data_IF_552830041020
#
_entry.id   IF_552830041020
#
_cell.length_a   1.000
_cell.length_b   1.000
_cell.length_c   1.000
_cell.angle_alpha   90.00
_cell.angle_beta   90.00
_cell.angle_gamma   90.00
#
_symmetry.space_group_name_H-M   'P 1'
#
loop_
_entity.id
_entity.type
_entity.pdbx_description
1 polymer ?
#
# COMPACT_ATOMS: atom_id res chain seq x y z
N UNK A 1 -16.37 -4.03 10.59
CA UNK A 1 -15.40 -2.61 10.60
C UNK A 1 -16.42 -1.52 11.12
N UNK A 2 -15.57 -0.53 11.84
CA UNK A 2 -16.05 0.93 12.29
C UNK A 2 -16.23 1.66 10.62
N UNK A 3 -16.62 3.14 10.78
CA UNK A 3 -16.34 3.84 9.47
C UNK A 3 -14.88 4.45 9.60
N UNK A 4 -14.77 4.56 10.79
CA UNK A 4 -13.13 4.78 10.71
C UNK A 4 -11.96 3.68 10.02
N UNK A 5 -12.22 2.83 10.48
CA UNK A 5 -11.47 1.47 10.04
C UNK A 5 -11.55 1.25 8.45
N UNK A 6 -12.94 1.55 7.86
CA UNK A 6 -13.11 0.92 6.71
C UNK A 6 -12.02 2.33 5.97
N UNK A 7 -12.22 3.93 6.22
CA UNK A 7 -11.56 4.99 6.02
C UNK A 7 -10.07 4.91 6.25
N UNK A 8 -9.54 4.03 7.32
CA UNK A 8 -7.98 3.20 6.86
C UNK A 8 -7.55 2.58 5.69
N UNK A 9 -8.69 1.59 5.33
CA UNK A 9 -8.69 0.78 4.60
C UNK A 9 -8.36 1.67 3.40
N UNK A 10 -9.42 2.62 3.04
CA UNK A 10 -9.33 3.48 1.89
C UNK A 10 -8.14 4.19 1.28
N UNK A 11 -7.31 4.89 2.54
CA UNK A 11 -6.49 5.59 2.39
C UNK A 11 -4.94 4.97 2.11
N UNK A 12 -5.05 3.55 3.14
CA UNK A 12 -4.05 2.37 2.11
C UNK A 12 -4.03 1.94 1.15
N UNK A 13 -5.21 1.72 0.42
CA UNK A 13 -5.60 1.40 -0.91
C UNK A 13 -5.23 2.14 -1.51
N UNK A 14 -5.57 3.80 -1.45
CA UNK A 14 -5.35 5.25 -2.37
C UNK A 14 -3.86 4.95 -2.84
N UNK A 15 -2.90 5.53 -0.90
CA UNK A 15 -1.78 5.26 -1.00
C UNK A 15 -0.89 4.09 -1.88
N UNK A 16 -1.19 2.60 -1.85
CA UNK A 16 -0.41 1.71 -2.85
C UNK A 16 -0.85 2.28 -4.30
N UNK A 17 -2.11 2.55 -4.45
CA UNK A 17 -2.45 2.65 -6.30
C UNK A 17 -1.71 3.38 -6.80
N UNK A 18 -1.39 4.48 -5.67
CA UNK A 18 -0.58 5.95 -6.00
C UNK A 18 0.80 5.80 -6.30
N UNK A 19 1.17 4.80 -5.64
CA UNK A 19 2.60 4.13 -5.63
C UNK A 19 2.93 3.48 -6.49
N UNK A 20 2.38 2.30 -7.42
CA UNK A 20 2.61 1.48 -8.27
C UNK A 20 2.53 2.06 -9.49
N UNK A 21 1.94 3.71 -9.78
CA UNK A 21 1.50 4.53 -10.97
C UNK A 21 3.28 5.41 -11.29
N UNK A 22 3.19 6.28 -9.68
CA UNK A 22 4.67 7.17 -9.60
C UNK A 22 4.93 6.85 -8.35
N UNK A 23 5.72 5.71 -8.34
CA UNK A 23 7.17 5.41 -7.26
C UNK A 23 8.36 6.38 -7.07
N UNK A 24 8.26 7.30 -8.10
CA UNK A 24 9.64 7.82 -7.27
C UNK A 24 8.96 9.95 -6.89
N UNK A 25 7.46 9.60 -6.84
CA UNK A 25 6.49 10.82 -6.54
C UNK A 25 5.94 10.42 -4.45
N UNK A 26 6.83 10.26 -4.03
CA UNK A 26 6.65 9.89 -2.43
C UNK A 26 6.09 11.08 -1.51
N UNK A 27 5.66 12.73 -2.24
CA UNK A 27 5.15 13.40 -1.61
C UNK A 27 3.50 13.40 -2.39
N UNK A 28 3.36 12.47 -3.51
CA UNK A 28 2.09 12.69 -3.97
C UNK A 28 1.18 11.45 -3.00
N UNK A 29 1.63 10.62 -2.44
CA UNK A 29 0.85 9.11 -1.82
C UNK A 29 0.01 9.82 -0.53
N UNK A 30 0.26 11.22 -0.29
CA UNK A 30 -0.81 11.79 0.87
C UNK A 30 -1.94 12.70 0.04
N UNK A 31 -3.37 12.23 0.56
CA UNK A 31 -3.94 13.44 0.32
C UNK A 31 -3.76 14.63 0.25
N UNK A 32 -3.03 16.21 -0.06
CA UNK A 32 -3.21 17.10 -0.24
C UNK A 32 -4.40 17.72 0.72
N UNK A 33 -5.68 16.97 0.59
CA UNK A 33 -6.77 17.57 1.00
C UNK A 33 -8.27 16.30 1.32
N UNK A 34 -8.63 16.34 1.85
CA UNK A 34 -9.62 15.94 2.97
C UNK A 34 -10.99 16.36 2.97
N UNK A 35 -12.09 16.05 2.39
CA UNK A 35 -13.76 16.75 2.65
C UNK A 35 -14.83 15.45 2.86
N UNK A 36 -15.78 15.78 3.78
CA UNK A 36 -16.82 15.04 3.73
C UNK A 36 -17.70 15.38 2.63
N UNK A 37 -18.06 13.92 2.09
CA UNK A 37 -19.38 14.02 1.09
C UNK A 37 -20.80 13.83 1.83
N UNK A 38 -21.47 15.08 1.79
CA UNK A 38 -22.99 14.91 2.58
C UNK A 38 -23.68 15.09 1.14
N UNK A 39 -25.01 14.52 1.03
CA UNK A 39 -25.62 15.04 0.34
C UNK A 39 -26.78 14.52 0.97
N UNK A 40 -28.11 15.48 0.88
CA UNK A 40 -29.50 15.56 1.41
C UNK A 40 -29.16 15.76 3.34
N UNK A 41 -28.44 16.00 3.40
CA UNK A 41 -27.69 16.06 5.04
C UNK A 41 -27.61 14.51 5.50
N UNK A 42 -27.26 13.83 4.88
CA UNK A 42 -26.78 12.12 5.16
C UNK A 42 -24.78 12.54 4.23
N UNK A 43 -23.97 11.81 5.09
CA UNK A 43 -22.78 11.10 5.15
C UNK A 43 -22.92 10.07 3.56
N UNK A 44 -22.23 10.61 3.04
CA UNK A 44 -22.47 9.57 1.81
C UNK A 44 -21.28 9.40 1.63
N UNK A 45 -20.03 9.53 1.97
CA UNK A 45 -18.55 9.38 2.33
C UNK A 45 -17.37 10.56 2.22
N UNK A 46 -15.90 10.16 1.14
CA UNK A 46 -14.91 11.54 1.64
C UNK A 46 -14.96 11.45 0.29
N UNK A 47 -14.02 12.40 -0.32
CA UNK A 47 -13.49 13.13 -1.47
C UNK A 47 -12.33 13.13 -0.80
N UNK A 48 -10.93 12.23 -1.63
CA UNK A 48 -9.26 12.80 -1.56
C UNK A 48 -9.24 13.56 -2.52
N UNK A 49 -8.34 14.99 -2.45
CA UNK A 49 -7.78 15.05 -3.67
C UNK A 49 -6.19 15.51 -3.41
N UNK A 50 -5.89 14.94 -4.54
CA UNK A 50 -4.04 14.77 -4.62
C UNK A 50 -3.63 15.74 -5.38
N UNK A 51 -2.19 16.07 -5.81
CA UNK A 51 -1.90 17.06 -6.91
C UNK A 51 -2.21 16.30 -8.07
N UNK A 52 -2.40 15.43 -8.68
CA UNK A 52 -2.43 15.31 -10.32
C UNK A 52 -3.69 14.33 -10.11
N UNK A 53 -4.46 14.11 -9.14
CA UNK A 53 -5.72 12.79 -8.75
C UNK A 53 -6.82 13.31 -8.27
N UNK A 54 -7.71 13.08 -8.07
CA UNK A 54 -9.42 13.16 -7.06
C UNK A 54 -9.54 11.81 -7.22
N UNK A 55 -10.02 11.58 -6.08
CA UNK A 55 -10.40 10.13 -5.54
C UNK A 55 -11.56 10.50 -4.53
N UNK A 56 -12.94 9.65 -4.82
CA UNK A 56 -14.42 9.98 -4.18
C UNK A 56 -14.74 8.85 -3.81
N UNK A 57 -14.57 8.16 -2.44
CA UNK A 57 -15.25 6.99 -1.52
C UNK A 57 -16.41 7.28 -1.36
N UNK A 58 -17.00 6.32 -1.45
CA UNK A 58 -18.61 6.16 -1.43
C UNK A 58 -19.07 4.75 -0.22
N UNK A 59 -19.53 5.73 0.39
CA UNK A 59 -19.76 4.91 2.33
C UNK A 59 -20.89 3.89 1.79
N UNK A 60 -21.90 3.97 0.96
CA UNK A 60 -22.77 3.21 1.18
C UNK A 60 -22.80 2.48 -0.26
N UNK A 61 -21.91 2.67 -1.12
CA UNK A 61 -21.63 1.43 -2.54
C UNK A 61 -20.14 0.93 -2.34
N UNK A 62 -19.38 0.82 -0.85
CA UNK A 62 -18.39 0.92 -0.24
C UNK A 62 -17.13 1.07 -1.95
N UNK A 63 -17.39 1.93 -2.27
CA UNK A 63 -16.67 2.08 -3.88
C UNK A 63 -15.67 3.28 -3.85
N UNK A 64 -14.30 3.10 -4.34
CA UNK A 64 -13.75 4.39 -4.78
C UNK A 64 -13.45 4.39 -5.92
N UNK A 65 -13.76 5.95 -6.14
CA UNK A 65 -13.70 6.18 -7.75
C UNK A 65 -12.22 7.25 -8.29
N UNK A 66 -11.33 7.25 -9.00
CA UNK A 66 -10.28 7.70 -8.64
C UNK A 66 -10.25 8.75 -10.36
N UNK A 67 -9.98 9.87 -10.50
CA UNK A 67 -10.45 10.30 -11.88
C UNK A 67 -8.76 11.10 -11.59
N UNK A 68 -8.16 11.65 -12.76
CA UNK A 68 -7.63 12.22 -12.98
C UNK A 68 -7.63 13.92 -12.94
N UNK A 69 -6.69 15.09 -13.15
CA UNK A 69 -7.33 16.48 -13.28
C UNK A 69 -7.77 17.00 -14.49
N UNK A 70 -8.15 15.99 -15.20
CA UNK A 70 -8.82 15.99 -16.95
C UNK A 70 -10.23 15.80 -16.57
N UNK A 71 -10.59 15.24 -15.40
CA UNK A 71 -11.75 14.39 -14.48
C UNK A 71 -12.39 13.15 -15.22
N UNK A 72 -11.22 12.32 -16.46
CA UNK A 72 -11.25 11.23 -16.71
C UNK A 72 -10.84 10.07 -15.45
N UNK A 73 -11.61 8.82 -15.66
CA UNK A 73 -12.11 8.50 -14.25
C UNK A 73 -10.90 7.11 -14.83
N UNK A 74 -9.41 7.19 -13.95
CA UNK A 74 -8.91 6.24 -14.23
C UNK A 74 -9.08 4.76 -13.29
N UNK A 75 -9.64 4.46 -12.25
CA UNK A 75 -9.91 3.84 -12.27
C UNK A 75 -10.88 3.77 -10.94
N UNK A 76 -11.48 2.12 -10.18
CA UNK A 76 -12.94 2.15 -9.89
C UNK A 76 -12.60 0.72 -9.10
N UNK A 77 -12.06 1.67 -7.77
CA UNK A 77 -11.79 0.11 -6.87
C UNK A 77 -13.20 -0.17 -5.92
N UNK A 78 -13.64 -1.39 -6.21
CA UNK A 78 -14.72 -2.02 -5.26
C UNK A 78 -14.39 -2.21 -3.84
N UNK A 79 -14.77 -2.76 -3.24
CA UNK A 79 -15.15 -3.42 -1.73
C UNK A 79 -13.53 -4.53 -2.12
N UNK A 80 -13.51 -5.37 -2.24
CA UNK A 80 -12.28 -6.52 -2.66
C UNK A 80 -11.55 -6.01 -2.88
N UNK A 81 -11.26 -4.58 -3.93
CA UNK A 81 -9.95 -4.10 -4.91
C UNK A 81 -9.72 -3.48 -3.22
N UNK A 82 -9.88 -2.75 -2.47
CA UNK A 82 -9.38 -1.90 -1.58
C UNK A 82 -9.23 -3.06 -0.58
N UNK A 83 -9.70 -3.66 0.27
CA UNK A 83 -9.17 -4.59 0.90
C UNK A 83 -7.65 -5.39 0.65
N UNK A 84 -7.32 -5.80 -0.73
CA UNK A 84 -6.30 -6.45 -1.32
C UNK A 84 -5.17 -5.21 -1.22
N UNK A 85 -5.41 -4.22 -1.92
CA UNK A 85 -4.64 -3.28 -1.87
C UNK A 85 -4.30 -2.80 -0.41
N UNK A 86 -5.16 -2.38 0.51
CA UNK A 86 -5.02 -2.13 1.87
C UNK A 86 -4.45 -2.96 2.35
N UNK A 87 -3.94 -4.63 2.21
CA UNK A 87 -3.29 -5.69 2.86
C UNK A 87 -2.15 -5.27 2.23
N UNK A 88 -1.67 -5.08 1.03
CA UNK A 88 -0.59 -5.41 0.59
C UNK A 88 0.44 -4.17 0.95
N UNK A 89 -0.45 -2.34 1.07
CA UNK A 89 0.93 -1.34 1.51
C UNK A 89 0.68 -2.00 3.40
N UNK A 90 0.17 -2.36 3.94
CA UNK A 90 0.40 -3.02 5.69
C UNK A 90 1.02 -4.31 5.59
N UNK A 91 1.74 -4.76 4.49
CA UNK A 91 2.75 -6.08 4.38
C UNK A 91 3.37 -5.48 4.04
N UNK A 92 3.85 -4.47 3.13
CA UNK A 92 5.07 -3.85 2.70
C UNK A 92 6.08 -3.01 4.18
N UNK A 93 7.40 -3.70 4.38
CA UNK A 93 7.95 -2.93 5.57
C UNK A 93 8.74 -1.59 5.44
N UNK A 94 7.64 -0.58 5.76
CA UNK A 94 7.99 0.85 5.25
C UNK A 94 9.51 0.93 5.91
N UNK A 95 10.61 0.56 5.71
CA UNK A 95 11.75 1.00 6.14
C UNK A 95 11.80 2.91 5.95
N UNK A 96 11.08 3.04 6.74
CA UNK A 96 11.66 4.56 7.46
C UNK A 96 13.24 4.68 7.24
N UNK A 97 13.36 5.63 6.60
CA UNK A 97 14.97 5.59 6.88
C UNK A 97 15.30 6.67 8.54
N UNK A 98 14.36 6.11 9.48
CA UNK A 98 14.56 6.33 11.00
C UNK A 98 15.98 6.07 11.80
N UNK A 99 16.56 6.95 11.70
CA UNK A 99 18.33 7.15 12.04
C UNK A 99 18.16 6.48 13.42
N UNK A 100 18.11 5.14 13.20
CA UNK A 100 18.81 3.90 14.75
C UNK A 100 18.27 2.56 14.36
N UNK A 101 19.79 2.33 14.11
CA UNK A 101 20.14 0.95 14.76
C UNK A 101 19.09 0.01 14.97
N UNK A 102 19.37 -1.58 13.89
CA UNK A 102 19.53 -3.00 14.22
C UNK A 102 18.44 -3.64 14.86
N UNK A 103 18.08 -4.92 14.19
CA UNK A 103 18.16 -6.06 14.31
C UNK A 103 17.41 -7.03 13.63
N UNK A 104 17.77 -7.75 12.92
CA UNK A 104 17.64 -9.11 12.20
C UNK A 104 16.11 -9.11 11.10
N UNK A 105 17.25 -8.99 9.91
CA UNK A 105 17.17 -10.01 8.91
C UNK A 105 17.70 -11.36 9.39
N UNK A 106 17.09 -12.68 9.13
CA UNK A 106 17.15 -13.95 8.99
C UNK A 106 16.22 -14.70 9.07
N UNK A 107 15.78 -15.21 7.64
CA UNK A 107 15.64 -16.27 7.14
C UNK A 107 14.77 -16.49 6.11
N UNK A 108 15.57 -16.84 4.89
CA UNK A 108 14.78 -17.66 4.11
C UNK A 108 15.76 -18.36 3.10
N UNK A 109 16.36 -19.20 3.13
CA UNK A 109 16.84 -20.12 1.89
C UNK A 109 17.86 -19.92 1.52
N UNK A 110 18.89 -21.57 1.46
CA UNK A 110 19.59 -22.38 0.56
C UNK A 110 21.37 -21.86 1.20
N UNK A 111 21.84 -23.04 1.58
CA UNK A 111 22.74 -23.53 1.16
C UNK A 111 22.84 -25.05 1.66
N UNK A 112 21.98 -25.78 1.26
CA UNK A 112 22.18 -27.18 1.09
C UNK A 112 23.34 -27.60 -0.20
N UNK A 113 24.38 -27.11 -0.05
CA UNK A 113 25.67 -27.98 -1.01
C UNK A 113 26.82 -27.62 -0.10
N UNK A 114 27.16 -28.62 1.18
CA UNK A 114 28.37 -28.78 1.40
C UNK A 114 28.60 -30.41 2.56
N UNK A 115 28.14 -31.27 1.69
CA UNK A 115 29.03 -32.73 1.99
C UNK A 115 29.47 -33.70 1.10
N UNK A 116 30.45 -33.22 0.30
CA UNK A 116 31.61 -33.69 -0.76
C UNK A 116 32.73 -32.61 -0.52
N UNK A 117 33.44 -33.03 0.03
CA UNK A 117 35.00 -33.22 0.24
C UNK A 117 35.79 -33.29 1.54
N UNK A 118 35.38 -34.16 2.06
CA UNK A 118 35.97 -34.92 3.13
C UNK A 118 36.62 -36.24 2.51
N UNK A 119 37.10 -36.19 1.84
CA UNK A 119 37.48 -37.67 1.40
C UNK A 119 39.07 -37.83 0.80
N UNK A 120 40.05 -36.37 0.86
CA UNK A 120 41.32 -36.22 0.28
C UNK A 120 42.26 -35.76 0.98
N UNK A 121 42.43 -35.63 1.99
CA UNK A 121 43.09 -35.31 3.56
C UNK A 121 44.08 -36.43 4.47
N UNK A 122 43.44 -38.08 4.31
CA UNK A 122 44.37 -39.02 4.86
C UNK A 122 45.23 -39.72 4.24
N UNK A 123 45.42 -39.01 3.08
CA UNK A 123 47.16 -39.85 2.42
C UNK A 123 48.33 -38.73 2.73
N UNK A 124 48.94 -38.38 3.94
CA UNK A 124 50.08 -37.45 3.97
C UNK A 124 49.91 -37.64 5.87
N UNK A 125 49.90 -38.74 6.23
CA UNK A 125 50.46 -39.11 7.18
C UNK A 125 50.81 -40.37 7.42
#
# INVERSE_FOLDING_TARGET
MTNSQRLSSVRSALRQWISERQPDATDLHEAASEAMLIRDGFFCGRRFRFENYQAVWFLEEDEVKIRDTDGNVLAMLRSNEIDQLAQVWETTPVTQPSSDEEVRTLSIAAHLENKASESERRRAA
#
